data_IF_760635311592
#
_entry.id   IF_760635311592
#
_cell.length_a   1.000
_cell.length_b   1.000
_cell.length_c   1.000
_cell.angle_alpha   90.00
_cell.angle_beta   90.00
_cell.angle_gamma   90.00
#
_symmetry.space_group_name_H-M   'P 1'
#
loop_
_entity.id
_entity.type
_entity.pdbx_description
1 polymer ?
#
# COMPACT_ATOMS: atom_id res chain seq x y z
N UNK A 1 6.98 21.12 21.81
CA UNK A 1 8.18 19.86 21.52
C UNK A 1 7.90 19.19 20.74
N UNK A 2 8.95 19.22 19.83
CA UNK A 2 8.68 17.65 18.82
C UNK A 2 9.41 16.63 19.48
N UNK A 3 8.35 15.50 19.74
CA UNK A 3 8.47 14.18 19.47
C UNK A 3 8.96 13.86 18.60
N UNK A 4 10.51 13.33 18.08
CA UNK A 4 11.06 12.53 17.19
C UNK A 4 10.15 11.56 17.02
N UNK A 5 9.42 11.16 16.64
CA UNK A 5 8.71 10.06 16.54
C UNK A 5 10.00 8.64 15.82
N UNK A 6 10.31 8.11 16.01
CA UNK A 6 11.89 7.00 15.75
C UNK A 6 10.95 6.40 15.14
N UNK A 7 11.75 5.88 13.99
CA UNK A 7 11.16 4.40 13.24
C UNK A 7 12.33 3.31 13.99
N UNK A 8 11.27 2.19 14.08
CA UNK A 8 11.76 0.81 14.41
C UNK A 8 11.96 0.27 13.11
N UNK A 9 13.32 -0.54 12.83
CA UNK A 9 13.50 -1.68 11.69
C UNK A 9 13.25 -2.94 12.65
N UNK A 10 12.69 -3.85 11.75
CA UNK A 10 11.92 -4.82 12.26
C UNK A 10 12.27 -6.09 11.16
N UNK A 11 12.37 -7.68 11.53
CA UNK A 11 12.11 -8.40 10.34
C UNK A 11 10.49 -8.99 11.10
N UNK A 12 10.00 -9.12 9.98
CA UNK A 12 8.55 -9.62 10.05
C UNK A 12 8.40 -11.29 9.29
N UNK A 13 7.99 -11.98 9.92
CA UNK A 13 7.82 -13.46 9.20
C UNK A 13 6.53 -13.37 8.63
N UNK A 14 6.71 -14.21 7.12
CA UNK A 14 5.61 -13.60 6.22
C UNK A 14 6.50 -14.92 5.09
N UNK A 15 5.53 -15.48 4.75
CA UNK A 15 5.64 -16.74 3.39
C UNK A 15 7.13 -17.74 3.41
N UNK A 16 7.18 -17.53 5.00
CA UNK A 16 8.23 -18.83 5.31
C UNK A 16 9.51 -18.21 5.36
N UNK A 17 9.66 -16.97 5.59
CA UNK A 17 10.46 -15.90 5.49
C UNK A 17 10.63 -14.36 6.14
N UNK A 18 11.67 -14.41 6.94
CA UNK A 18 12.43 -13.03 7.38
C UNK A 18 12.01 -11.48 6.30
N UNK A 19 11.16 -10.98 6.27
CA UNK A 19 11.21 -9.39 5.44
C UNK A 19 11.15 -8.71 6.33
N UNK A 20 12.16 -7.41 5.78
CA UNK A 20 12.95 -6.34 6.46
C UNK A 20 11.72 -5.05 6.55
N UNK A 21 11.19 -4.72 7.37
CA UNK A 21 10.29 -3.56 7.50
C UNK A 21 11.09 -2.62 8.60
N UNK A 22 10.26 -1.30 8.03
CA UNK A 22 10.55 0.20 8.67
C UNK A 22 9.00 0.40 9.26
N UNK A 23 9.22 0.30 10.86
CA UNK A 23 8.06 0.45 11.54
C UNK A 23 7.50 1.59 12.10
N UNK A 24 7.09 2.43 11.84
CA UNK A 24 6.96 4.31 12.38
C UNK A 24 5.06 4.35 12.96
N UNK A 25 4.80 4.57 14.52
CA UNK A 25 3.75 4.79 14.97
C UNK A 25 3.76 6.26 15.31
N UNK A 26 3.77 6.90 15.23
CA UNK A 26 3.17 8.21 15.44
C UNK A 26 2.50 8.14 17.13
N UNK A 27 2.58 8.71 18.12
CA UNK A 27 1.89 9.15 19.31
C UNK A 27 0.52 9.19 18.85
N UNK A 28 -0.52 8.42 19.59
CA UNK A 28 -2.11 9.11 18.91
C UNK A 28 -2.33 8.89 17.16
N UNK A 29 -1.84 7.79 17.10
CA UNK A 29 -2.14 7.27 15.75
C UNK A 29 -3.43 6.37 15.93
N UNK A 30 -3.89 6.74 14.65
CA UNK A 30 -5.30 6.06 14.34
C UNK A 30 -5.69 5.30 13.77
N UNK A 31 -4.67 5.01 13.17
CA UNK A 31 -4.91 4.05 12.17
C UNK A 31 -3.56 3.13 11.64
N UNK A 32 -3.25 2.52 11.14
CA UNK A 32 -1.67 2.30 10.19
C UNK A 32 -1.78 1.27 8.70
N UNK A 33 -0.98 1.89 8.27
CA UNK A 33 -0.47 1.83 6.37
C UNK A 33 0.58 0.89 6.09
N UNK A 34 0.18 0.17 5.81
CA UNK A 34 0.86 -1.16 4.96
C UNK A 34 1.47 -1.07 3.46
N UNK A 35 2.46 -0.77 3.46
CA UNK A 35 3.14 0.11 1.82
C UNK A 35 3.24 -1.45 1.06
N UNK A 36 2.80 -2.18 0.19
CA UNK A 36 3.44 -2.65 -1.24
C UNK A 36 4.15 -1.81 -2.06
N UNK A 37 5.40 -2.09 -2.00
CA UNK A 37 6.10 -1.40 -3.27
C UNK A 37 6.02 -1.65 -4.75
N UNK A 38 5.96 -0.90 -5.52
CA UNK A 38 6.11 -1.67 -7.01
C UNK A 38 7.62 -2.87 -7.19
N UNK A 39 7.80 -3.16 -8.29
CA UNK A 39 8.17 -3.67 -8.86
C UNK A 39 9.96 -3.45 -9.22
N UNK A 40 10.40 -3.88 -8.17
CA UNK A 40 12.24 -3.13 -8.56
C UNK A 40 12.16 -2.29 -7.27
N UNK A 41 11.43 -1.90 -6.34
CA UNK A 41 11.50 -1.43 -5.56
C UNK A 41 11.74 -1.43 -4.18
N UNK A 42 11.81 -1.23 -3.17
CA UNK A 42 12.00 -1.29 -1.62
C UNK A 42 11.53 -0.29 -0.56
N UNK A 43 11.06 -1.09 0.35
CA UNK A 43 11.29 0.04 1.83
C UNK A 43 11.37 1.45 1.53
N UNK A 44 12.69 1.76 1.53
CA UNK A 44 13.54 2.46 0.95
C UNK A 44 13.00 3.65 0.09
N UNK A 45 12.36 3.21 -0.90
CA UNK A 45 11.53 4.15 -1.67
C UNK A 45 11.61 5.51 -1.69
N UNK A 46 12.03 6.87 -2.13
CA UNK A 46 11.89 8.11 -1.62
C UNK A 46 10.89 8.45 -2.11
N UNK A 47 9.88 7.85 -2.66
CA UNK A 47 8.18 8.55 -3.30
C UNK A 47 7.61 7.80 -2.10
N UNK A 48 7.75 6.31 -1.84
CA UNK A 48 6.84 5.86 -0.14
C UNK A 48 6.96 6.32 0.74
N UNK A 49 8.70 6.66 0.97
CA UNK A 49 8.99 7.75 2.07
C UNK A 49 8.36 9.04 2.60
N UNK A 50 7.96 9.55 0.90
CA UNK A 50 7.20 11.04 1.50
C UNK A 50 5.82 11.04 1.77
N UNK A 51 5.14 10.10 0.83
CA UNK A 51 3.64 9.86 1.38
C UNK A 51 3.93 9.48 3.02
N UNK A 52 4.59 8.23 3.01
CA UNK A 52 4.70 8.20 4.99
C UNK A 52 4.90 9.59 5.63
N UNK A 53 5.27 10.56 5.61
CA UNK A 53 6.11 11.46 5.99
C UNK A 53 4.28 12.02 6.23
N UNK A 54 3.84 12.91 5.41
CA UNK A 54 2.17 12.84 4.95
C UNK A 54 1.46 12.12 6.07
N UNK A 55 1.87 11.01 5.40
CA UNK A 55 0.35 9.95 6.68
C UNK A 55 0.90 10.38 8.05
N UNK A 56 2.06 10.50 8.35
CA UNK A 56 2.28 10.90 9.85
C UNK A 56 1.55 11.96 10.34
N UNK A 57 1.63 12.50 9.62
CA UNK A 57 0.97 14.36 10.06
C UNK A 57 -0.49 14.24 9.74
N UNK A 58 -0.87 13.74 9.42
CA UNK A 58 -2.53 12.58 9.65
C UNK A 58 -2.31 11.58 10.72
N UNK A 59 -1.49 11.47 11.76
CA UNK A 59 -1.89 10.72 13.45
C UNK A 59 -2.20 9.36 12.52
N UNK A 60 -1.25 8.95 11.30
CA UNK A 60 -1.30 7.61 10.57
C UNK A 60 -0.35 7.00 11.16
N UNK A 61 -0.03 5.71 11.67
CA UNK A 61 1.24 4.93 11.41
C UNK A 61 1.71 4.36 10.19
N UNK A 62 3.24 3.96 9.89
CA UNK A 62 3.15 3.58 8.66
C UNK A 62 4.25 2.06 9.04
N UNK A 63 4.12 0.87 8.38
CA UNK A 63 4.93 0.24 8.02
C UNK A 63 5.70 0.26 6.30
N UNK A 64 6.72 0.07 6.15
CA UNK A 64 7.47 -0.11 4.96
C UNK A 64 8.36 -1.27 4.88
N UNK A 65 7.88 -2.44 4.12
CA UNK A 65 8.51 -3.58 4.19
C UNK A 65 9.11 -4.05 2.77
N UNK A 66 9.99 -4.82 2.47
CA UNK A 66 10.39 -5.66 1.31
C UNK A 66 9.61 -7.01 1.04
N UNK A 67 9.05 -7.02 0.34
CA UNK A 67 8.27 -7.92 -0.25
C UNK A 67 9.24 -9.27 -0.38
N UNK A 68 10.14 -8.88 -1.05
CA UNK A 68 10.93 -9.95 -1.18
C UNK A 68 12.37 -10.02 -0.09
N UNK A 69 12.71 -10.94 0.37
CA UNK A 69 14.05 -11.02 0.55
C UNK A 69 15.39 -10.39 0.10
N UNK A 70 16.13 -10.57 0.77
CA UNK A 70 17.34 -9.95 -0.10
C UNK A 70 18.33 -10.47 -1.23
N UNK A 71 18.17 -12.53 -0.60
CA UNK A 71 17.96 -13.32 -1.27
C UNK A 71 17.56 -13.05 -3.08
N UNK A 72 16.08 -13.43 -2.78
CA UNK A 72 15.42 -13.37 -3.42
C UNK A 72 15.31 -12.43 -4.25
N UNK A 73 15.44 -11.02 -4.15
CA UNK A 73 15.72 -9.73 -4.77
C UNK A 73 17.33 -10.08 -5.75
N UNK A 74 18.00 -10.53 -5.26
CA UNK A 74 19.44 -10.46 -5.87
C UNK A 74 19.05 -11.34 -7.43
N UNK A 75 18.39 -12.68 -6.85
CA UNK A 75 17.75 -13.52 -8.02
C UNK A 75 16.96 -12.82 -9.01
N UNK A 76 16.22 -12.07 -8.21
CA UNK A 76 14.74 -11.11 -9.41
C UNK A 76 15.47 -10.08 -9.93
N UNK A 77 16.58 -9.59 -9.51
CA UNK A 77 16.70 -8.53 -10.17
C UNK A 77 17.80 -9.18 -11.57
N UNK A 78 17.70 -10.36 -11.63
CA UNK A 78 18.30 -10.98 -13.18
C UNK A 78 16.99 -11.70 -13.78
N UNK A 79 16.04 -12.51 -13.12
CA UNK A 79 14.81 -12.30 -13.80
C UNK A 79 13.54 -12.13 -13.72
N UNK A 80 13.72 -11.22 -12.69
CA UNK A 80 11.98 -10.83 -12.58
C UNK A 80 11.05 -11.18 -12.58
N UNK A 81 11.02 -12.62 -12.15
CA UNK A 81 10.28 -13.75 -11.87
C UNK A 81 9.45 -13.51 -10.72
N UNK A 82 9.61 -13.16 -9.36
CA UNK A 82 9.18 -12.65 -8.17
C UNK A 82 8.74 -11.05 -7.71
N UNK A 83 9.24 -10.29 -8.49
CA UNK A 83 8.52 -8.64 -8.50
C UNK A 83 7.41 -8.82 -9.47
N UNK A 84 6.96 -9.40 -10.46
CA UNK A 84 5.63 -10.01 -11.09
C UNK A 84 4.35 -10.76 -10.61
N UNK A 85 5.08 -11.70 -9.32
CA UNK A 85 4.13 -12.74 -8.76
C UNK A 85 3.47 -12.77 -8.01
N UNK A 86 1.99 -12.23 -8.50
CA UNK A 86 0.89 -11.35 -7.82
C UNK A 86 0.54 -12.03 -6.75
N UNK A 87 0.68 -13.78 -7.13
CA UNK A 87 -0.24 -14.22 -5.49
C UNK A 87 1.24 -14.40 -4.44
N UNK A 88 2.51 -14.63 -4.65
CA UNK A 88 3.11 -14.54 -3.72
C UNK A 88 3.57 -13.16 -3.02
N UNK A 89 3.57 -12.08 -3.56
CA UNK A 89 3.17 -10.93 -3.03
C UNK A 89 2.16 -10.69 -1.90
N UNK A 90 1.13 -11.06 -2.72
CA UNK A 90 -0.42 -11.17 -1.89
C UNK A 90 -0.59 -11.71 -1.03
N UNK A 91 -0.19 -12.71 -0.62
CA UNK A 91 0.00 -14.13 0.37
C UNK A 91 1.16 -13.44 1.51
N UNK A 92 1.62 -12.75 0.98
CA UNK A 92 3.12 -12.13 2.31
C UNK A 92 2.48 -11.31 2.75
N UNK A 93 1.54 -10.05 1.71
CA UNK A 93 0.97 -9.00 2.17
C UNK A 93 -0.05 -9.36 3.17
N UNK A 94 -0.94 -10.17 3.00
CA UNK A 94 -1.81 -10.80 4.13
C UNK A 94 -1.52 -12.04 5.20
N UNK A 95 -0.04 -12.31 4.85
CA UNK A 95 0.32 -12.57 6.29
C UNK A 95 0.86 -11.71 7.48
N UNK A 96 1.77 -10.47 6.55
CA UNK A 96 2.10 -9.05 7.31
C UNK A 96 0.95 -8.76 8.13
N UNK A 97 -0.21 -8.49 7.45
CA UNK A 97 -1.69 -7.56 7.88
C UNK A 97 -1.53 -8.84 8.84
N UNK A 98 -1.79 -10.07 9.21
CA UNK A 98 -2.16 -11.18 10.17
C UNK A 98 -1.07 -10.73 11.27
N UNK A 99 0.57 -10.71 11.31
CA UNK A 99 1.17 -10.38 12.40
C UNK A 99 1.29 -9.29 12.65
N UNK A 100 0.98 -7.97 11.56
CA UNK A 100 0.75 -6.81 12.53
C UNK A 100 -0.86 -6.61 13.60
N UNK A 101 -2.21 -7.25 13.08
CA UNK A 101 -2.65 -7.72 14.02
C UNK A 101 -2.56 -8.25 15.68
N UNK A 102 -1.26 -9.72 15.23
CA UNK A 102 -1.10 -9.98 16.68
C UNK A 102 0.58 -8.87 17.57
N UNK A 103 1.03 -8.09 16.84
CA UNK A 103 2.15 -7.03 17.39
C UNK A 103 1.54 -6.39 18.89
N UNK A 104 1.72 -6.04 19.74
CA UNK A 104 0.94 -5.29 20.71
C UNK A 104 1.04 -3.61 20.53
N UNK A 105 1.97 -2.92 19.59
CA UNK A 105 1.86 -1.87 19.04
C UNK A 105 1.02 -1.51 17.86
N UNK A 106 0.68 -2.55 17.56
CA UNK A 106 0.01 -2.11 15.86
C UNK A 106 -1.68 -2.92 16.04
N UNK A 107 -1.52 -4.28 16.80
CA UNK A 107 -2.96 -5.08 16.94
C UNK A 107 -4.34 -4.22 17.27
N UNK A 108 -3.97 -3.19 17.60
CA UNK A 108 -5.32 -2.46 17.94
C UNK A 108 -5.97 -0.93 16.99
N UNK A 109 -5.10 -1.04 16.14
CA UNK A 109 -4.80 0.17 15.07
C UNK A 109 -5.43 -0.60 13.89
N UNK A 110 -6.59 0.10 13.18
CA UNK A 110 -6.99 -0.50 12.10
C UNK A 110 -6.06 -0.31 10.39
N UNK A 111 -5.80 -1.71 9.82
CA UNK A 111 -5.27 -1.52 9.16
C UNK A 111 -5.46 -0.81 7.56
N UNK A 112 -4.35 -0.75 7.10
CA UNK A 112 -4.92 0.00 5.43
C UNK A 112 -3.56 -0.59 4.26
N UNK A 113 -4.21 -0.92 3.33
CA UNK A 113 -3.41 -0.78 2.85
C UNK A 113 -2.66 0.45 1.32
N UNK A 114 -1.39 0.81 1.00
CA UNK A 114 -1.02 1.46 0.49
C UNK A 114 -0.44 0.33 -0.89
N UNK A 115 -0.71 -0.06 -2.09
CA UNK A 115 0.31 -0.65 -2.88
C UNK A 115 0.37 0.55 -4.11
N UNK A 116 1.91 0.48 -4.70
CA UNK A 116 2.21 1.22 -6.06
C UNK A 116 2.49 0.32 -7.15
N UNK A 117 2.04 0.71 -8.06
CA UNK A 117 2.04 -0.24 -9.41
C UNK A 117 2.18 -1.27 -9.04
N UNK A 118 2.39 -2.27 -9.47
CA UNK A 118 2.40 -4.27 -8.92
C UNK A 118 1.94 -4.44 -7.82
N UNK A 119 2.48 -3.36 -7.16
CA UNK A 119 2.26 -4.00 -5.46
C UNK A 119 0.43 -3.08 -5.59
N UNK A 120 0.26 -2.65 -6.36
CA UNK A 120 -1.32 -2.39 -6.18
C UNK A 120 -2.52 -3.45 -6.53
N UNK A 121 -1.56 -4.45 -7.16
CA UNK A 121 -2.48 -5.73 -7.52
C UNK A 121 -2.05 -6.84 -5.98
N UNK A 122 -0.88 -6.86 -5.72
CA UNK A 122 -0.89 -7.50 -4.47
C UNK A 122 -1.53 -7.12 -3.18
N UNK A 123 -1.93 -5.82 -3.01
CA UNK A 123 -2.24 -4.77 -2.17
C UNK A 123 -3.90 -5.57 -1.89
N UNK A 124 -4.17 -5.60 -3.14
CA UNK A 124 -6.22 -6.03 -3.42
C UNK A 124 -6.68 -6.89 -3.43
N UNK A 125 -5.42 -8.05 -3.83
CA UNK A 125 -5.75 -9.49 -3.53
C UNK A 125 -5.38 -9.72 -1.78
N UNK A 126 -4.90 -9.13 -1.08
CA UNK A 126 -4.19 -9.33 0.18
C UNK A 126 -5.58 -8.88 1.10
N UNK A 127 -6.45 -7.59 0.49
CA UNK A 127 -7.35 -6.83 1.05
C UNK A 127 -8.77 -7.57 0.66
N UNK A 128 -8.75 -8.94 -0.35
CA UNK A 128 -9.63 -9.77 -0.55
C UNK A 128 -9.83 -10.74 0.05
N UNK A 129 -8.07 -11.26 0.79
CA UNK A 129 -8.08 -12.35 1.53
C UNK A 129 -8.67 -12.05 2.82
N UNK A 130 -8.68 -10.55 3.14
CA UNK A 130 -8.50 -10.42 4.84
C UNK A 130 -9.64 -9.37 4.91
N UNK A 131 -11.10 -9.21 4.67
CA UNK A 131 -11.73 -8.09 4.69
C UNK A 131 -12.00 -7.71 6.29
N UNK A 132 -12.07 -8.67 7.12
CA UNK A 132 -12.22 -7.81 8.52
C UNK A 132 -10.92 -7.18 9.29
N UNK A 133 -10.31 -7.17 8.30
CA UNK A 133 -8.49 -6.90 8.79
C UNK A 133 -8.24 -5.40 8.13
N UNK A 134 -8.13 -5.61 6.48
CA UNK A 134 -8.40 -4.17 5.82
C UNK A 134 -9.52 -3.79 5.49
N UNK A 135 -9.00 -2.62 6.18
CA UNK A 135 -10.05 -0.95 6.19
C UNK A 135 -10.24 0.03 5.17
N UNK A 136 -9.20 -0.10 4.60
CA UNK A 136 -8.87 0.33 3.33
C UNK A 136 -7.75 0.39 2.33
N UNK A 137 -7.99 0.61 1.32
CA UNK A 137 -6.94 0.35 0.67
C UNK A 137 -6.37 2.12 -0.64
N UNK A 138 -5.13 2.11 -1.10
CA UNK A 138 -4.82 3.12 -1.60
C UNK A 138 -3.87 2.49 -2.81
N UNK A 139 -4.65 2.95 -4.57
CA UNK A 139 -3.55 2.36 -5.28
C UNK A 139 -2.97 3.41 -5.78
N UNK A 140 -1.89 3.52 -5.98
CA UNK A 140 -0.77 5.04 -6.81
C UNK A 140 0.05 4.04 -8.09
N UNK A 141 -0.85 4.59 -9.12
CA UNK A 141 -0.23 4.11 -10.61
C UNK A 141 -0.07 3.07 -10.70
N UNK A 142 -1.36 2.34 -10.39
CA UNK A 142 -1.34 1.22 -10.16
C UNK A 142 -1.96 0.05 -10.93
N UNK A 143 -1.54 -1.39 -10.95
CA UNK A 143 -1.79 -1.86 -12.38
C UNK A 143 -3.08 -3.20 -10.94
N UNK A 144 -4.34 -2.55 -10.78
CA UNK A 144 -5.84 -2.50 -10.19
C UNK A 144 -5.84 -4.45 -11.11
N UNK A 145 -5.55 -4.19 -12.58
CA UNK A 145 -6.26 -5.12 -12.99
C UNK A 145 -5.37 -6.46 -13.01
N UNK A 146 -4.45 -6.58 -12.97
CA UNK A 146 -3.65 -8.00 -12.41
C UNK A 146 -4.09 -8.47 -10.92
N UNK A 147 -5.06 -7.86 -10.03
CA UNK A 147 -5.89 -8.42 -8.88
C UNK A 147 -7.12 -9.26 -9.52
N UNK A 148 -7.56 -9.55 -11.19
CA UNK A 148 -8.42 -10.16 -11.67
C UNK A 148 -9.63 -10.74 -10.58
N UNK A 149 -9.82 -11.72 -10.29
CA UNK A 149 -10.97 -12.70 -9.51
C UNK A 149 -11.26 -12.01 -8.30
N UNK A 150 -10.11 -11.81 -7.60
CA UNK A 150 -10.29 -10.91 -6.50
C UNK A 150 -10.80 -9.59 -6.37
N UNK A 151 -11.04 -8.33 -7.82
CA UNK A 151 -11.28 -7.06 -7.58
C UNK A 151 -12.92 -7.04 -6.78
N UNK A 152 -13.91 -8.08 -7.29
CA UNK A 152 -15.32 -8.38 -6.76
C UNK A 152 -15.40 -8.51 -5.30
N UNK A 153 -14.19 -9.48 -4.91
CA UNK A 153 -14.57 -9.79 -3.56
C UNK A 153 -13.99 -8.63 -2.56
N UNK A 154 -13.19 -7.51 -2.77
CA UNK A 154 -12.05 -6.68 -2.30
C UNK A 154 -13.72 -5.98 -1.37
N UNK A 155 -13.51 -6.16 -0.13
CA UNK A 155 -14.31 -5.43 0.89
C UNK A 155 -14.76 -3.66 1.46
N UNK A 156 -13.18 -3.97 1.08
CA UNK A 156 -12.66 -2.73 1.98
C UNK A 156 -12.29 -1.22 0.72
N UNK A 157 -13.14 -0.02 1.25
CA UNK A 157 -12.87 1.45 0.49
C UNK A 157 -11.63 1.56 -0.44
N UNK A 158 -11.71 1.57 -1.50
CA UNK A 158 -10.44 1.63 -2.62
C UNK A 158 -10.38 3.00 -3.02
N UNK A 159 -9.23 3.37 -3.26
CA UNK A 159 -8.82 5.01 -3.83
C UNK A 159 -7.26 4.47 -4.84
N UNK A 160 -8.71 4.61 -5.93
CA UNK A 160 -6.90 4.18 -7.22
C UNK A 160 -6.92 5.79 -7.66
N UNK A 161 -5.18 5.59 -7.59
CA UNK A 161 -4.93 7.50 -7.95
C UNK A 161 -3.86 6.74 -8.80
N UNK A 162 -3.95 7.91 -10.39
CA UNK A 162 -3.13 7.51 -11.90
C UNK A 162 -3.27 9.07 -12.28
N UNK A 163 -2.10 8.79 -12.89
CA UNK A 163 -1.30 10.09 -13.58
C UNK A 163 -2.70 10.14 -14.76
N UNK A 164 -2.97 11.93 -14.81
CA UNK A 164 -3.69 11.96 -15.77
C UNK A 164 -2.82 12.18 -17.64
N UNK A 165 -1.51 11.88 -17.27
CA UNK A 165 -0.67 11.36 -18.91
C UNK A 165 -0.58 9.92 -18.89
N UNK A 166 -0.78 9.43 -18.05
CA UNK A 166 -0.71 7.76 -18.17
C UNK A 166 -2.24 6.86 -18.37
N UNK A 167 -2.93 7.68 -19.83
CA UNK A 167 -3.83 6.94 -20.50
C UNK A 167 -3.81 5.53 -20.34
N UNK A 168 -2.65 4.62 -20.41
CA UNK A 168 -3.20 3.00 -20.41
C UNK A 168 -3.62 2.99 -19.05
N UNK A 169 -3.05 2.96 -18.66
CA UNK A 169 -3.27 2.87 -16.80
C UNK A 169 -4.44 3.22 -16.30
N UNK A 170 -4.64 4.65 -16.80
CA UNK A 170 -6.22 4.97 -16.51
C UNK A 170 -7.18 4.24 -17.17
N UNK A 171 -7.19 3.87 -18.21
CA UNK A 171 -8.13 2.56 -19.04
C UNK A 171 -7.91 1.47 -18.01
N UNK A 172 -6.92 1.53 -17.78
CA UNK A 172 -7.07 -0.12 -16.72
C UNK A 172 -7.35 -0.12 -15.40
N UNK A 173 -7.00 1.10 -14.82
CA UNK A 173 -8.19 1.52 -13.56
C UNK A 173 -9.28 1.88 -13.48
N UNK A 174 -10.25 2.41 -14.61
CA UNK A 174 -11.41 2.42 -14.98
C UNK A 174 -12.04 1.15 -14.85
N UNK A 175 -11.41 0.07 -15.68
CA UNK A 175 -11.90 -1.80 -15.63
C UNK A 175 -12.34 -1.86 -14.36
N UNK A 176 -11.21 -2.11 -13.40
CA UNK A 176 -11.08 -2.29 -12.42
C UNK A 176 -11.62 -1.92 -11.25
N UNK A 177 -12.01 -0.52 -11.46
CA UNK A 177 -13.29 0.17 -10.62
C UNK A 177 -14.11 -0.60 -11.08
N UNK A 178 -14.89 -0.47 -12.19
CA UNK A 178 -15.98 -1.53 -12.54
C UNK A 178 -16.27 -2.28 -12.34
N UNK A 179 -15.00 -3.83 -11.79
CA UNK A 179 -15.12 -4.88 -10.85
C UNK A 179 -15.37 -4.24 -9.07
N UNK A 180 -14.63 -3.48 -8.86
CA UNK A 180 -14.96 -3.04 -7.55
C UNK A 180 -15.64 -1.90 -7.05
N UNK A 181 -17.15 -1.97 -7.93
CA UNK A 181 -18.24 -1.87 -7.56
C UNK A 181 -18.24 -0.33 -6.61
N UNK A 182 -19.19 -0.73 -5.66
CA UNK A 182 -19.37 0.41 -4.75
C UNK A 182 -18.18 0.78 -3.77
N UNK A 183 -17.52 -0.09 -3.77
CA UNK A 183 -15.99 0.16 -3.05
C UNK A 183 -15.31 1.28 -3.66
N UNK A 184 -15.34 0.98 -4.96
CA UNK A 184 -13.86 1.74 -5.63
C UNK A 184 -14.62 3.31 -5.98
N UNK A 185 -13.01 4.14 -5.69
CA UNK A 185 -13.51 5.68 -6.46
C UNK A 185 -12.11 5.42 -7.31
N UNK A 186 -12.06 5.81 -8.51
CA UNK A 186 -11.05 6.44 -9.51
C UNK A 186 -11.07 8.03 -9.32
N UNK A 187 -9.56 8.34 -8.93
CA UNK A 187 -9.41 10.00 -8.89
C UNK A 187 -7.95 9.92 -9.81
N UNK A 188 -8.41 11.20 -11.02
CA UNK A 188 -6.87 11.26 -11.91
C UNK A 188 -6.27 12.62 -11.32
N UNK A 189 -4.62 12.44 -11.20
CA UNK A 189 -3.73 13.41 -11.01
C UNK A 189 -3.40 14.45 -12.32
N UNK A 190 -3.86 15.43 -12.52
CA UNK A 190 -3.55 16.43 -14.10
C UNK A 190 -2.52 16.42 -13.95
N UNK A 191 -1.57 16.47 -15.03
CA UNK A 191 -0.43 16.71 -15.78
C UNK A 191 0.54 15.79 -15.12
N UNK A 192 0.27 14.52 -14.23
CA UNK A 192 1.10 13.75 -13.58
C UNK A 192 1.44 12.33 -14.83
N UNK A 193 2.56 12.06 -15.05
CA UNK A 193 3.20 10.61 -15.43
C UNK A 193 2.93 9.47 -14.19
N UNK A 194 3.49 8.05 -14.84
CA UNK A 194 3.58 7.01 -14.29
C UNK A 194 3.53 7.09 -12.70
N UNK A 195 4.87 7.57 -12.52
CA UNK A 195 5.31 7.90 -11.40
C UNK A 195 5.84 9.21 -10.24
N UNK A 196 4.48 9.88 -11.25
CA UNK A 196 4.42 11.10 -10.42
C UNK A 196 5.71 12.28 -10.18
N UNK A 197 6.31 12.55 -10.95
CA UNK A 197 7.17 12.91 -10.84
C UNK A 197 7.50 14.18 -11.12
N UNK A 198 6.18 14.92 -12.00
CA UNK A 198 5.97 16.16 -11.69
C UNK A 198 5.61 17.24 -10.87
N UNK A 199 6.12 18.41 -11.08
CA UNK A 199 5.78 19.91 -9.66
C UNK A 199 4.70 19.09 -9.09
N UNK A 200 4.48 19.00 -7.45
CA UNK A 200 3.60 18.88 -6.63
C UNK A 200 2.16 17.70 -7.12
N UNK A 201 2.59 16.60 -8.32
CA UNK A 201 2.04 15.62 -8.04
C UNK A 201 2.18 14.32 -7.17
N UNK A 202 3.27 14.58 -6.92
CA UNK A 202 3.33 12.88 -5.78
C UNK A 202 2.85 13.87 -4.35
N UNK A 203 2.42 15.01 -4.39
CA UNK A 203 1.96 15.84 -3.04
C UNK A 203 0.55 15.58 -2.58
N UNK A 204 -0.18 15.53 -4.61
CA UNK A 204 -1.87 15.36 -4.44
C UNK A 204 -2.28 13.69 -4.15
N UNK A 205 -1.04 13.22 -4.32
CA UNK A 205 -1.16 11.78 -4.32
C UNK A 205 -1.18 11.93 -2.95
N UNK A 206 0.01 11.91 -1.96
CA UNK A 206 0.02 11.71 -0.95
C UNK A 206 -1.11 12.40 0.31
N UNK A 207 -1.49 13.79 -0.10
CA UNK A 207 -2.87 14.33 0.56
C UNK A 207 -3.96 13.68 0.28
N UNK A 208 -4.25 12.59 -0.86
CA UNK A 208 -5.50 11.78 -1.82
C UNK A 208 -5.51 10.84 -0.53
N UNK A 209 -4.40 9.99 -0.36
CA UNK A 209 -3.83 8.63 0.58
C UNK A 209 -4.40 8.96 1.52
N UNK A 210 -3.51 10.15 2.60
CA UNK A 210 -3.57 10.90 3.95
C UNK A 210 -5.37 10.80 4.01
N UNK A 211 -5.77 11.62 3.43
CA UNK A 211 -7.61 12.24 3.83
C UNK A 211 -8.02 10.88 3.57
N UNK A 212 -7.66 9.78 2.35
CA UNK A 212 -8.79 8.48 2.85
C UNK A 212 -8.06 7.71 3.86
N UNK A 213 -6.83 7.42 4.31
CA UNK A 213 -7.08 6.55 5.33
C UNK A 213 -7.02 7.72 6.70
N UNK A 214 -6.99 8.56 6.58
CA UNK A 214 -7.92 9.36 7.83
C UNK A 214 -8.99 9.45 7.90
N UNK A 215 -10.00 9.01 7.40
CA UNK A 215 -11.15 8.90 6.81
C UNK A 215 -11.77 7.48 7.48
N UNK A 216 -11.22 6.41 6.92
CA UNK A 216 -11.72 5.24 6.73
C UNK A 216 -10.92 4.24 7.96
N UNK A 217 -9.50 4.84 8.40
CA UNK A 217 -9.02 4.07 9.61
C UNK A 217 -9.48 4.61 11.14
N UNK A 218 -10.83 5.13 11.22
CA UNK A 218 -11.21 5.98 12.53
C UNK A 218 -11.86 4.76 12.77
N UNK A 219 -11.32 4.84 14.18
CA UNK A 219 -12.22 3.60 14.92
C UNK A 219 -13.35 3.91 15.10
N UNK A 220 -14.61 2.33 15.28
CA UNK A 220 -16.02 3.31 15.49
C UNK A 220 -16.12 3.50 16.68
N UNK A 221 -17.04 4.83 16.87
CA UNK A 221 -17.21 5.53 17.84
C UNK A 221 -18.05 4.59 19.22
#
# INVERSE_FOLDING_TARGET
MGTTTRGREVTIPAGGAGLPADVLVPAGATGVVLFAHGSGSSRHSPRNVAVAKVLHERALGTVLVDLLTQEEDRVDARTAELRFDIGLLADRLAEIVDWMAAEPTLGRLPVGLFGASTGAAAALVAAAARPDQVRAVVSRGGRPDLAGTALPQVAAPTLLLVGGLDEQVITLNEQAMAELGEVGELRVVPGATHLFEEPGALAQVADAAADWFATHLRPPA
#
